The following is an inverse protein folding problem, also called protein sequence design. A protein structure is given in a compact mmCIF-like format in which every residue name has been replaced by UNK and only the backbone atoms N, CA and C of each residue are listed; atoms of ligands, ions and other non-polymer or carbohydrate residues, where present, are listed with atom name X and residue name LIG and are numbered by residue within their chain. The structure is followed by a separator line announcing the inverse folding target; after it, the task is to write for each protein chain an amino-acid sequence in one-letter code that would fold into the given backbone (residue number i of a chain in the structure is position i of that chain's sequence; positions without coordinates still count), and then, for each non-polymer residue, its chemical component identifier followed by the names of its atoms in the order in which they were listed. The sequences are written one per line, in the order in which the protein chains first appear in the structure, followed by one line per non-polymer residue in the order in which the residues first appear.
data_IF_845538499999
#
_entry.id   IF_845538499999
#
_cell.length_a   1.000
_cell.length_b   1.000
_cell.length_c   1.000
_cell.angle_alpha   90.00
_cell.angle_beta   90.00
_cell.angle_gamma   90.00
#
_symmetry.space_group_name_H-M   'P 1'
#
loop_
_entity.id
_entity.type
_entity.pdbx_description
1 polymer ?
#
# COMPACT_ATOMS: atom_id res chain seq x y z
N UNK A 1 -7.22 -5.37 -1.99
CA UNK A 1 -5.89 -6.14 -2.17
C UNK A 1 -5.67 -6.71 0.03
N UNK A 2 -5.44 -5.54 0.73
CA UNK A 2 -5.39 -6.36 1.59
C UNK A 2 -6.25 -6.62 2.68
N UNK A 3 -7.50 -6.62 1.99
CA UNK A 3 -9.01 -7.38 2.57
C UNK A 3 -8.92 -8.72 1.97
N UNK A 4 -7.46 -9.39 1.69
CA UNK A 4 -7.50 -10.76 1.17
C UNK A 4 -6.58 -11.56 2.84
N UNK A 5 -6.07 -10.57 3.00
CA UNK A 5 -4.92 -10.73 4.60
C UNK A 5 -6.19 -11.26 6.12
N UNK A 6 -7.46 -10.50 6.07
CA UNK A 6 -8.32 -10.97 7.05
C UNK A 6 -8.61 -12.57 6.20
N UNK A 7 -9.28 -12.56 5.11
CA UNK A 7 -9.44 -13.51 4.44
C UNK A 7 -8.82 -15.06 4.66
N UNK A 8 -7.40 -14.41 4.13
CA UNK A 8 -6.38 -15.54 4.55
C UNK A 8 -6.52 -16.17 5.78
N UNK A 9 -6.24 -15.52 6.95
CA UNK A 9 -5.95 -15.52 8.19
C UNK A 9 -7.73 -16.66 8.82
N UNK A 10 -8.64 -16.10 8.13
CA UNK A 10 -10.02 -16.34 8.80
C UNK A 10 -10.04 -18.05 7.95
N UNK A 11 -10.12 -18.03 6.67
CA UNK A 11 -9.69 -19.30 5.70
C UNK A 11 -8.78 -20.64 6.09
N UNK A 12 -7.68 -20.37 7.02
CA UNK A 12 -6.49 -20.75 7.03
C UNK A 12 -6.44 -21.02 8.48
N UNK A 13 -7.58 -20.38 9.11
CA UNK A 13 -7.92 -21.18 10.43
C UNK A 13 -7.62 -22.47 11.34
N UNK A 14 -7.86 -23.30 10.17
CA UNK A 14 -7.13 -24.77 10.81
C UNK A 14 -6.19 -25.23 10.62
N UNK A 15 -5.37 -24.49 10.04
CA UNK A 15 -3.85 -24.51 9.93
C UNK A 15 -2.98 -23.27 10.65
N UNK A 16 -3.54 -22.70 11.12
CA UNK A 16 -3.14 -21.51 12.14
C UNK A 16 -1.20 -21.74 12.49
N UNK A 17 -1.20 -23.01 12.68
CA UNK A 17 0.22 -23.54 13.23
C UNK A 17 1.57 -23.54 11.51
N UNK A 18 0.92 -23.50 10.68
CA UNK A 18 1.70 -23.91 9.44
C UNK A 18 2.84 -22.74 9.00
N UNK A 19 3.83 -22.48 8.82
CA UNK A 19 4.83 -21.57 8.31
C UNK A 19 4.47 -21.12 7.09
N UNK A 20 3.25 -21.76 6.70
CA UNK A 20 3.05 -21.43 5.18
C UNK A 20 1.78 -20.01 5.03
N UNK A 21 0.89 -20.46 6.32
CA UNK A 21 0.39 -19.09 6.47
C UNK A 21 1.11 -17.49 6.90
N UNK A 22 2.15 -17.90 6.84
CA UNK A 22 3.26 -16.42 7.27
C UNK A 22 3.61 -16.06 6.07
N UNK A 23 4.03 -17.12 4.97
CA UNK A 23 4.45 -17.07 3.88
C UNK A 23 3.52 -16.16 2.81
N UNK A 24 2.49 -16.52 3.50
CA UNK A 24 1.13 -16.42 2.08
C UNK A 24 0.72 -15.09 2.47
N UNK A 25 0.44 -14.13 3.68
CA UNK A 25 0.42 -12.75 4.41
C UNK A 25 1.84 -12.34 3.74
N UNK A 26 2.65 -12.38 3.71
CA UNK A 26 3.98 -11.57 3.21
C UNK A 26 3.41 -11.56 1.71
N UNK A 27 3.48 -12.82 1.02
CA UNK A 27 3.15 -12.71 -0.52
C UNK A 27 2.34 -11.98 -0.87
N UNK A 28 1.08 -11.87 -0.06
CA UNK A 28 -0.07 -10.87 -0.53
C UNK A 28 0.13 -9.87 -0.04
N UNK A 29 1.32 -9.61 0.69
CA UNK A 29 1.28 -7.92 0.96
C UNK A 29 2.44 -7.35 -0.15
N UNK A 30 3.50 -8.48 -0.46
CA UNK A 30 4.09 -7.71 -1.40
C UNK A 30 3.22 -7.92 -2.76
N UNK A 31 2.23 -8.66 -2.99
CA UNK A 31 1.20 -8.45 -4.24
C UNK A 31 0.61 -7.43 -4.45
N UNK A 32 0.31 -6.60 -2.99
CA UNK A 32 -0.55 -5.55 -3.06
C UNK A 32 0.46 -4.19 -3.46
N UNK A 33 1.41 -4.58 -2.67
CA UNK A 33 2.51 -2.86 -2.72
C UNK A 33 2.69 -3.01 -4.49
N UNK A 34 3.21 -4.43 -4.73
CA UNK A 34 3.58 -4.44 -6.33
C UNK A 34 2.21 -4.09 -7.15
N UNK A 35 1.32 -4.70 -7.31
CA UNK A 35 0.12 -4.71 -8.28
C UNK A 35 -0.77 -3.73 -7.89
N UNK A 36 -0.61 -2.75 -6.90
CA UNK A 36 -1.03 -1.45 -6.69
C UNK A 36 -0.09 -0.27 -7.32
N UNK A 37 1.11 -0.68 -8.16
CA UNK A 37 1.59 0.26 -8.61
C UNK A 37 1.48 0.42 -10.57
N UNK A 38 0.54 -0.60 -11.03
CA UNK A 38 0.37 -0.48 -12.16
C UNK A 38 -0.14 0.99 -12.43
N UNK A 39 -1.55 1.62 -11.69
CA UNK A 39 -2.15 2.24 -12.00
C UNK A 39 -2.30 3.78 -11.24
N UNK A 40 -2.35 5.08 -11.46
CA UNK A 40 -2.60 5.93 -11.23
C UNK A 40 -2.98 5.95 -9.27
N UNK A 41 -4.70 5.38 -9.74
CA UNK A 41 -5.37 5.32 -8.23
C UNK A 41 -5.08 4.44 -7.37
N UNK A 42 -3.48 3.35 -7.84
CA UNK A 42 -3.77 2.16 -7.04
C UNK A 42 -2.91 2.64 -5.71
N UNK A 43 -2.15 3.64 -5.54
CA UNK A 43 -1.48 3.85 -4.56
C UNK A 43 -1.53 5.84 -4.09
N UNK A 44 -1.58 6.17 -2.85
CA UNK A 44 -1.57 7.75 -2.85
C UNK A 44 -0.09 7.93 -3.47
N UNK A 45 0.87 7.77 -3.04
CA UNK A 45 2.01 8.27 -4.20
C UNK A 45 2.27 8.36 -5.46
N UNK A 46 1.47 7.75 -6.28
CA UNK A 46 1.18 7.42 -7.40
C UNK A 46 -0.13 8.50 -8.13
N UNK A 47 -1.34 8.58 -7.41
CA UNK A 47 -2.06 9.77 -7.41
C UNK A 47 -1.56 10.96 -7.40
N UNK A 48 -0.53 11.08 -6.46
CA UNK A 48 -0.02 12.50 -5.82
C UNK A 48 0.89 12.80 -7.26
N UNK A 49 2.10 11.72 -7.45
CA UNK A 49 2.78 11.80 -8.77
C UNK A 49 1.86 12.38 -9.87
N UNK A 50 0.98 11.57 -10.45
CA UNK A 50 0.02 11.55 -11.68
C UNK A 50 -0.48 12.92 -11.62
N UNK A 51 -0.97 13.37 -10.56
CA UNK A 51 -1.94 14.78 -10.59
C UNK A 51 -0.78 16.15 -11.03
N UNK A 52 0.68 15.95 -10.34
CA UNK A 52 1.91 16.51 -10.67
C UNK A 52 2.55 16.53 -12.05
N UNK A 53 2.14 15.23 -12.81
CA UNK A 53 2.73 15.31 -13.85
C UNK A 53 2.61 15.67 -15.46
N UNK A 54 0.81 15.66 -14.76
CA UNK A 54 -0.22 15.77 -16.08
C UNK A 54 -0.20 14.97 -17.49
N UNK A 55 0.08 13.34 -16.91
CA UNK A 55 0.53 12.45 -17.71
C UNK A 55 -0.60 11.57 -18.05
N UNK A 56 -0.85 11.14 -19.32
CA UNK A 56 -2.09 10.44 -19.33
C UNK A 56 -2.16 9.10 -18.96
N UNK A 57 -3.21 8.35 -18.16
CA UNK A 57 -3.56 7.19 -17.71
C UNK A 57 -2.47 5.95 -18.76
N UNK A 58 -2.78 6.42 -19.77
CA UNK A 58 -2.21 5.41 -20.59
C UNK A 58 -0.75 5.08 -20.80
N UNK A 59 0.15 6.35 -20.59
CA UNK A 59 1.31 6.88 -20.24
C UNK A 59 1.95 6.19 -18.88
N UNK A 60 1.32 6.50 -17.92
CA UNK A 60 1.68 5.81 -16.70
C UNK A 60 1.38 4.54 -16.41
N UNK A 61 0.56 3.77 -17.09
CA UNK A 61 0.40 2.29 -16.95
C UNK A 61 1.72 1.88 -18.03
N UNK A 62 1.83 2.22 -18.98
CA UNK A 62 2.79 2.03 -20.16
C UNK A 62 4.43 1.91 -18.79
N UNK A 63 4.49 3.11 -17.68
CA UNK A 63 6.13 2.93 -17.24
C UNK A 63 5.77 2.34 -16.21
N UNK A 64 4.90 1.91 -15.61
CA UNK A 64 4.60 0.98 -14.39
C UNK A 64 4.59 -0.06 -14.96
N UNK A 65 4.10 -0.65 -16.27
CA UNK A 65 4.02 -2.16 -17.20
C UNK A 65 5.16 -3.14 -16.58
N UNK A 66 6.26 -2.24 -17.26
CA UNK A 66 7.55 -3.68 -17.06
C UNK A 66 7.89 -3.66 -15.95
N UNK A 67 7.67 -2.77 -14.47
CA UNK A 67 7.97 -3.28 -13.57
C UNK A 67 7.34 -4.10 -12.71
N UNK A 68 5.72 -4.62 -13.25
CA UNK A 68 4.71 -4.86 -12.25
C UNK A 68 4.62 -5.93 -13.52
N UNK A 69 5.00 -6.30 -14.50
CA UNK A 69 5.64 -7.41 -15.17
C UNK A 69 6.81 -8.24 -14.38
N UNK A 70 7.99 -7.79 -14.36
CA UNK A 70 8.42 -8.30 -13.58
C UNK A 70 8.19 -8.49 -12.26
N UNK A 71 7.72 -7.70 -11.54
CA UNK A 71 7.28 -8.37 -10.20
C UNK A 71 5.81 -9.56 -10.48
N UNK A 72 5.34 -9.73 -11.29
CA UNK A 72 3.98 -10.47 -11.42
C UNK A 72 5.02 -12.26 -11.52
N UNK A 73 6.39 -12.28 -12.38
CA UNK A 73 7.03 -13.08 -12.60
C UNK A 73 7.65 -13.42 -11.14
N UNK A 74 8.12 -12.78 -10.66
CA UNK A 74 9.09 -12.98 -9.39
C UNK A 74 7.84 -13.39 -8.32
N UNK A 75 6.51 -12.86 -8.07
CA UNK A 75 5.70 -13.36 -7.22
C UNK A 75 4.96 -14.52 -8.02
N UNK A 76 5.07 -15.30 -8.81
CA UNK A 76 4.70 -16.78 -9.55
C UNK A 76 5.66 -17.89 -9.63
N UNK A 77 7.17 -17.36 -9.28
CA UNK A 77 8.12 -18.28 -9.25
C UNK A 77 7.86 -18.79 -6.98
N UNK A 78 7.51 -17.52 -6.89
CA UNK A 78 7.38 -17.26 -5.00
C UNK A 78 6.99 -18.20 -4.48
N UNK A 79 5.18 -18.32 -5.60
CA UNK A 79 3.90 -19.04 -5.66
C UNK A 79 4.45 -20.52 -5.37
N UNK A 80 5.06 -20.90 -6.45
CA UNK A 80 5.79 -22.33 -6.40
C UNK A 80 6.27 -23.00 -5.00
N UNK A 81 6.82 -22.20 -4.31
CA UNK A 81 7.42 -22.21 -2.90
C UNK A 81 6.48 -22.81 -1.89
N UNK A 82 5.51 -22.88 -2.36
CA UNK A 82 3.65 -22.83 -0.74
C UNK A 82 3.71 -24.04 -1.47
N UNK A 83 3.48 -24.98 -0.57
CA UNK A 83 3.17 -26.44 -0.73
C UNK A 83 1.38 -26.33 -1.20
N UNK A 84 1.06 -27.41 -1.94
CA UNK A 84 -0.21 -27.14 -2.32
C UNK A 84 -1.04 -28.47 -1.61
N UNK A 85 -1.33 -27.40 0.01
CA UNK A 85 -2.09 -28.49 0.76
C UNK A 85 -3.28 -28.40 0.88
N UNK A 86 -4.47 -29.40 0.77
CA UNK A 86 -5.75 -28.95 0.61
C UNK A 86 -6.63 -28.71 1.78
N UNK A 87 -7.82 -27.28 1.64
CA UNK A 87 -7.54 -26.83 2.61
C UNK A 87 -8.90 -27.07 2.83
N UNK A 88 -8.68 -27.80 4.06
CA UNK A 88 -10.17 -28.31 5.02
C UNK A 88 -10.85 -27.26 5.36
N UNK A 89 -11.58 -26.33 4.76
CA UNK A 89 -13.00 -25.21 5.23
C UNK A 89 -13.26 -25.87 6.20
N UNK A 90 -13.29 -25.61 7.56
CA UNK A 90 -14.39 -26.39 8.44
C UNK A 90 -15.41 -25.14 8.98
N UNK A 91 -15.49 -24.70 8.08
CA UNK A 91 -16.97 -23.30 8.12
C UNK A 91 -17.58 -23.22 7.16
N UNK A 92 -18.77 -23.42 6.64
CA UNK A 92 -19.71 -22.77 5.82
C UNK A 92 -19.75 -21.65 6.83
N UNK A 93 -19.60 -20.36 6.66
CA UNK A 93 -20.09 -19.28 7.24
C UNK A 93 -21.29 -18.98 6.06
N UNK A 94 -22.60 -19.26 7.05
CA UNK A 94 -23.90 -19.00 6.23
C UNK A 94 -24.25 -17.43 5.96
N UNK A 95 -23.26 -15.98 5.47
CA UNK A 95 -22.83 -14.94 5.59
C UNK A 95 -24.72 -14.78 5.04
N UNK A 96 -25.76 -14.24 5.26
CA UNK A 96 -26.76 -13.52 4.81
C UNK A 96 -26.26 -11.88 3.74
N UNK A 97 -26.05 -12.20 2.83
CA UNK A 97 -25.07 -10.92 1.82
C UNK A 97 -26.33 -9.82 1.90
N UNK A 98 -25.87 -8.89 2.64
CA UNK A 98 -26.73 -7.07 3.03
C UNK A 98 -26.81 -6.62 1.42
N UNK A 99 -27.66 -7.50 0.33
CA UNK A 99 -27.26 -6.98 -0.88
C UNK A 99 -27.85 -4.94 -0.87
N UNK A 100 -28.76 -4.35 0.53
CA UNK A 100 -28.80 -3.01 0.17
C UNK A 100 -27.34 -2.56 0.84
N UNK A 101 -26.78 -2.81 1.94
CA UNK A 101 -25.54 -2.66 2.06
C UNK A 101 -24.20 -2.49 1.14
N UNK A 102 -24.22 -3.70 -0.12
CA UNK A 102 -23.50 -3.21 -1.33
C UNK A 102 -23.72 -2.39 -2.15
N UNK A 103 -25.34 -1.78 -2.33
CA UNK A 103 -25.59 -0.57 -2.76
C UNK A 103 -25.39 0.78 -2.10
N UNK A 104 -24.84 0.87 -1.14
CA UNK A 104 -24.92 1.67 0.04
C UNK A 104 -23.21 2.28 -0.33
N UNK A 105 -22.49 1.47 0.31
CA UNK A 105 -20.86 1.14 -0.03
C UNK A 105 -20.51 1.11 -1.11
N UNK A 106 -20.61 0.35 -2.01
CA UNK A 106 -20.58 1.04 -3.60
C UNK A 106 -20.83 2.50 -4.18
N UNK A 107 -22.21 3.13 -3.80
CA UNK A 107 -22.19 4.75 -3.82
C UNK A 107 -21.27 5.02 -3.60
N UNK A 108 -21.10 5.07 -1.62
CA UNK A 108 -19.79 5.89 -1.50
C UNK A 108 -18.53 5.50 -1.76
N UNK A 109 -18.56 4.32 -2.18
CA UNK A 109 -17.25 4.70 -2.73
C UNK A 109 -17.09 4.87 -3.84
N UNK A 110 -17.67 5.27 -5.05
CA UNK A 110 -18.03 6.00 -5.95
C UNK A 110 -17.93 7.26 -5.54
N UNK A 111 -18.34 7.75 -4.71
CA UNK A 111 -18.24 9.32 -4.50
C UNK A 111 -17.05 9.43 -3.73
N UNK A 112 -16.68 8.69 -3.31
CA UNK A 112 -15.15 8.97 -2.49
C UNK A 112 -13.83 9.10 -3.49
N UNK A 113 -13.94 8.25 -4.53
CA UNK A 113 -13.96 8.33 -6.12
C UNK A 113 -13.97 9.72 -6.84
N UNK A 114 -15.19 9.91 -6.81
CA UNK A 114 -15.46 11.37 -7.32
C UNK A 114 -14.55 12.48 -7.00
N UNK A 115 -14.33 12.63 -5.70
CA UNK A 115 -13.93 13.24 -4.94
C UNK A 115 -11.99 13.30 -5.00
N UNK A 116 -11.52 11.99 -5.40
CA UNK A 116 -10.17 11.44 -6.04
C UNK A 116 -9.51 12.36 -7.48
N UNK A 117 -10.64 12.18 -7.85
CA UNK A 117 -10.55 13.08 -9.88
C UNK A 117 -11.00 14.34 -9.38
N UNK A 118 -11.22 14.74 -8.19
CA UNK A 118 -11.48 16.61 -8.06
C UNK A 118 -12.80 16.76 -8.73
N UNK A 119 -14.04 15.95 -9.09
CA UNK A 119 -15.23 15.94 -9.52
C UNK A 119 -16.14 16.72 -8.38
N UNK A 120 -15.79 16.67 -7.38
CA UNK A 120 -16.84 16.73 -6.19
C UNK A 120 -15.81 17.05 -4.91
N UNK A 121 -16.08 18.29 -3.91
CA UNK A 121 -14.90 18.80 -3.33
C UNK A 121 -15.21 17.90 -1.56
N UNK A 122 -14.34 16.99 -1.21
CA UNK A 122 -13.63 16.39 -0.66
C UNK A 122 -14.48 16.80 0.76
N UNK A 123 -14.91 17.81 1.06
CA UNK A 123 -15.39 18.18 2.16
C UNK A 123 -17.24 17.49 2.19
N UNK A 124 -17.83 18.13 0.95
CA UNK A 124 -19.51 17.86 0.65
C UNK A 124 -18.99 15.92 1.02
N UNK A 125 -17.79 15.17 0.54
CA UNK A 125 -18.37 13.77 0.32
C UNK A 125 -18.01 13.53 1.60
N UNK A 126 -17.10 13.81 2.59
CA UNK A 126 -16.93 13.87 3.87
C UNK A 126 -18.93 13.90 4.82
N UNK A 127 -19.07 14.77 4.26
CA UNK A 127 -20.56 15.38 4.91
C UNK A 127 -21.44 14.08 4.67
N UNK A 128 -21.73 14.24 3.34
CA UNK A 128 -22.52 12.89 2.74
C UNK A 128 -22.03 11.48 3.49
N UNK A 129 -20.80 10.99 3.42
CA UNK A 129 -20.51 10.00 3.88
C UNK A 129 -20.67 9.52 5.50
N UNK A 130 -20.79 10.45 6.27
CA UNK A 130 -21.23 10.50 7.73
C UNK A 130 -22.92 10.82 7.89
N UNK A 131 -23.36 11.30 7.09
CA UNK A 131 -24.91 11.39 7.05
C UNK A 131 -25.58 9.73 6.61
N UNK A 132 -24.62 9.60 5.72
CA UNK A 132 -25.42 8.31 4.90
C UNK A 132 -25.07 7.07 5.87
N UNK A 133 -24.46 7.16 6.16
CA UNK A 133 -23.92 6.12 7.21
C UNK A 133 -24.37 6.17 8.53
N UNK A 134 -24.34 7.21 9.41
CA UNK A 134 -25.39 7.77 10.29
C UNK A 134 -26.61 6.98 10.23
N UNK A 135 -27.60 8.01 9.13
CA UNK A 135 -29.23 7.13 8.75
C UNK A 135 -28.89 5.93 8.15
N UNK A 136 -27.69 5.37 8.06
CA UNK A 136 -27.73 3.31 7.71
C UNK A 136 -28.45 3.05 9.02
N UNK A 137 -27.99 3.50 9.84
CA UNK A 137 -27.34 2.75 11.35
C UNK A 137 -26.66 2.35 11.80
N UNK A 138 -25.42 2.44 11.11
CA UNK A 138 -24.09 1.49 11.25
C UNK A 138 -22.92 2.15 12.09
N UNK A 139 -22.34 1.47 13.46
CA UNK A 139 -21.43 1.57 13.93
C UNK A 139 -20.35 1.49 13.83
N UNK A 140 -20.08 1.02 12.31
CA UNK A 140 -18.97 0.90 11.63
C UNK A 140 -18.23 2.20 11.29
N UNK A 141 -18.69 3.24 10.97
CA UNK A 141 -18.17 4.82 11.65
C UNK A 141 -16.86 4.85 12.05
N UNK A 142 -17.04 4.26 13.66
CA UNK A 142 -16.00 4.02 14.88
C UNK A 142 -15.09 2.81 14.48
N UNK A 143 -15.24 2.29 13.88
CA UNK A 143 -14.60 0.85 13.11
C UNK A 143 -13.24 1.05 12.61
N UNK A 144 -13.09 2.68 12.13
CA UNK A 144 -12.07 3.16 11.51
C UNK A 144 -10.71 2.98 12.23
N UNK A 145 -9.92 2.88 11.19
CA UNK A 145 -8.06 2.95 11.80
C UNK A 145 -7.76 4.54 11.83
N UNK A 146 -8.31 5.13 13.41
CA UNK A 146 -7.86 6.76 13.31
C UNK A 146 -6.61 6.90 13.97
N UNK A 147 -6.09 5.56 14.10
CA UNK A 147 -4.39 5.96 15.07
C UNK A 147 -3.61 5.79 13.22
N UNK A 148 -4.04 4.98 12.22
CA UNK A 148 -3.46 4.95 10.76
C UNK A 148 -3.77 6.55 9.94
N UNK A 149 -4.95 7.43 10.70
CA UNK A 149 -5.10 8.13 9.43
C UNK A 149 -4.12 9.59 10.88
N UNK A 150 -4.08 9.57 12.12
CA UNK A 150 -3.30 9.95 13.15
C UNK A 150 -1.76 10.23 12.27
N UNK A 151 -1.35 8.82 12.26
CA UNK A 151 -0.12 8.63 11.69
C UNK A 151 0.27 9.63 10.54
N UNK A 152 -0.41 9.55 9.11
CA UNK A 152 -0.41 10.19 8.05
C UNK A 152 -0.74 11.39 8.28
N UNK A 153 -1.20 12.24 9.25
CA UNK A 153 -1.28 13.52 9.31
C UNK A 153 -0.57 13.84 10.03
N UNK A 154 0.31 13.24 10.86
CA UNK A 154 1.77 13.10 11.53
C UNK A 154 2.89 13.14 10.33
N UNK A 155 2.73 12.51 9.20
CA UNK A 155 3.96 12.11 8.77
C UNK A 155 3.93 13.08 7.50
N UNK A 156 2.88 13.86 7.08
CA UNK A 156 2.69 15.06 6.26
C UNK A 156 3.11 16.05 6.98
N UNK A 157 2.83 16.18 8.48
CA UNK A 157 3.26 17.32 9.25
C UNK A 157 5.14 17.23 9.03
N UNK A 158 4.98 15.94 9.57
CA UNK A 158 7.31 15.79 9.51
C UNK A 158 7.63 16.45 8.22
N UNK A 159 6.97 15.87 7.20
CA UNK A 159 7.51 16.20 5.69
C UNK A 159 7.44 17.81 5.13
N UNK A 160 6.80 18.34 5.55
CA UNK A 160 5.90 19.70 5.58
C UNK A 160 7.25 20.53 6.72
N UNK A 161 7.76 19.63 7.99
CA UNK A 161 8.56 20.87 8.83
C UNK A 161 9.95 20.19 7.84
N UNK A 162 10.43 18.92 7.75
CA UNK A 162 11.89 18.77 7.22
C UNK A 162 12.11 19.51 5.71
N UNK A 163 10.89 19.61 4.89
CA UNK A 163 10.94 20.83 3.46
C UNK A 163 11.65 22.10 4.05
N UNK A 164 10.97 22.61 5.53
CA UNK A 164 11.70 23.94 5.77
C UNK A 164 12.86 24.19 6.46
N UNK A 165 13.96 23.00 6.67
CA UNK A 165 14.78 22.97 7.21
C UNK A 165 15.97 23.10 5.73
N UNK A 166 16.64 24.22 5.65
CA UNK A 166 17.78 24.02 5.05
C UNK A 166 18.91 23.16 4.71
N UNK A 167 19.34 22.77 6.08
CA UNK A 167 19.74 21.46 5.66
C UNK A 167 19.42 20.25 4.80
N UNK A 168 18.41 19.97 5.05
CA UNK A 168 17.97 18.86 4.72
C UNK A 168 17.26 19.48 2.95
N UNK A 169 17.40 20.37 2.84
CA UNK A 169 17.22 20.94 1.42
C UNK A 169 18.23 21.19 0.84
N UNK A 170 19.52 21.64 1.22
CA UNK A 170 20.87 21.42 0.89
C UNK A 170 21.12 19.91 0.74
N UNK A 171 20.98 19.32 1.26
CA UNK A 171 21.92 17.59 1.04
C UNK A 171 20.28 17.14 -0.02
N UNK A 172 19.19 17.10 0.15
CA UNK A 172 18.69 16.64 -0.88
C UNK A 172 18.78 17.37 -2.42
N UNK A 173 19.19 18.35 -2.32
CA UNK A 173 19.14 19.00 -4.05
C UNK A 173 20.48 19.17 -4.19
N UNK A 174 21.41 18.41 -3.45
CA UNK A 174 23.09 17.98 -3.92
C UNK A 174 22.73 16.44 -4.39
N UNK A 175 21.87 15.25 -3.56
CA UNK A 175 22.12 13.84 -3.85
C UNK A 175 20.78 13.62 -4.58
N UNK A 176 19.68 14.35 -4.58
CA UNK A 176 19.23 14.03 -5.80
C UNK A 176 18.81 13.59 -7.03
N UNK A 177 19.64 14.90 -7.50
CA UNK A 177 19.85 14.81 -9.43
C UNK A 177 20.68 13.84 -9.98
N UNK A 178 20.30 12.63 -10.49
CA UNK A 178 20.60 11.49 -11.14
C UNK A 178 20.42 10.80 -10.28
N UNK A 179 19.80 10.52 -9.17
CA UNK A 179 20.01 9.52 -8.09
C UNK A 179 18.50 8.92 -7.66
N UNK A 180 17.57 9.81 -8.37
CA UNK A 180 15.96 9.61 -8.00
C UNK A 180 15.75 8.56 -7.57
N UNK A 181 15.81 7.56 -8.29
CA UNK A 181 15.24 6.30 -7.84
C UNK A 181 15.82 5.56 -6.98
N UNK A 182 17.20 5.51 -6.39
CA UNK A 182 17.94 5.27 -4.72
C UNK A 182 17.17 6.07 -3.95
N UNK A 183 17.63 7.41 -4.38
CA UNK A 183 16.80 8.28 -3.25
C UNK A 183 15.53 7.96 -2.50
N UNK A 184 14.97 7.88 -3.76
CA UNK A 184 13.52 7.54 -3.32
C UNK A 184 13.06 6.34 -2.46
N UNK A 185 14.06 4.92 -3.10
CA UNK A 185 14.07 3.59 -2.43
C UNK A 185 14.63 3.88 -0.90
N UNK A 186 15.64 5.07 -0.87
CA UNK A 186 16.43 4.82 0.50
C UNK A 186 15.71 5.25 1.29
N UNK A 187 14.83 6.78 1.34
CA UNK A 187 13.91 7.70 1.39
C UNK A 187 12.64 7.13 2.07
N UNK A 188 12.34 6.37 1.25
CA UNK A 188 10.93 5.27 1.58
C UNK A 188 11.05 4.44 2.88
N UNK A 189 12.34 3.71 3.24
CA UNK A 189 12.75 3.05 4.26
C UNK A 189 12.56 3.88 5.36
N UNK A 190 12.53 4.82 5.51
CA UNK A 190 12.72 5.88 6.61
C UNK A 190 11.71 6.74 6.84
N UNK A 191 10.62 7.51 5.99
CA UNK A 191 10.05 8.16 6.30
C UNK A 191 8.49 7.73 5.72
N UNK A 192 8.37 6.22 4.90
CA UNK A 192 7.62 5.23 3.55
C UNK A 192 7.64 6.46 2.57
N UNK A 193 6.54 5.93 1.85
CA UNK A 193 6.58 6.10 0.30
C UNK A 193 5.82 7.04 -0.11
N UNK A 194 4.45 7.17 0.39
CA UNK A 194 4.21 8.52 0.47
C UNK A 194 4.47 9.99 0.78
N UNK A 195 5.08 10.10 2.05
CA UNK A 195 5.95 11.14 2.44
C UNK A 195 7.24 11.31 1.25
N UNK A 196 7.47 10.00 1.03
CA UNK A 196 8.87 10.09 0.48
C UNK A 196 8.62 11.01 -1.28
N UNK A 197 7.74 10.39 -1.70
CA UNK A 197 7.18 11.21 -3.15
C UNK A 197 6.93 12.42 -2.62
N UNK A 198 6.49 12.70 -1.66
CA UNK A 198 5.82 14.28 -1.81
C UNK A 198 6.94 15.49 -1.31
N UNK A 199 7.84 14.89 -0.56
CA UNK A 199 9.40 15.50 -0.14
C UNK A 199 9.87 15.51 -1.97
N UNK A 200 9.73 14.51 -2.45
CA UNK A 200 11.13 14.97 -3.60
C UNK A 200 10.41 14.87 -4.64
N UNK A 201 9.46 15.14 -4.82
CA UNK A 201 9.44 16.30 -5.99
C UNK A 201 9.24 17.41 -6.14
N UNK A 202 9.15 18.62 -5.12
CA UNK A 202 10.02 19.59 -4.73
C UNK A 202 11.25 19.32 -5.40
N UNK A 203 12.08 18.55 -5.39
CA UNK A 203 13.67 18.58 -6.25
C UNK A 203 13.99 17.96 -7.14
N UNK A 204 12.83 17.30 -7.74
CA UNK A 204 13.48 16.92 -9.35
C UNK A 204 12.06 16.67 -9.93
N UNK A 205 12.59 17.33 -11.35
CA UNK A 205 11.22 17.16 -12.72
C UNK A 205 11.74 15.58 -13.16
N UNK A 206 12.39 14.77 -12.78
CA UNK A 206 11.84 13.37 -13.32
C UNK A 206 10.90 12.29 -12.92
N UNK A 207 9.77 13.38 -12.77
CA UNK A 207 9.01 12.57 -11.89
C UNK A 207 9.01 10.62 -12.59
N UNK A 208 9.42 9.83 -13.59
CA UNK A 208 9.05 8.91 -13.85
C UNK A 208 10.10 8.46 -13.31
N UNK A 209 11.22 8.37 -12.89
CA UNK A 209 12.49 7.84 -12.38
C UNK A 209 11.97 7.75 -10.85
N UNK A 210 11.49 9.09 -10.50
CA UNK A 210 11.08 9.41 -8.75
C UNK A 210 9.65 8.33 -8.38
N UNK A 211 8.35 8.29 -9.71
CA UNK A 211 7.66 7.18 -9.93
C UNK A 211 8.01 5.68 -9.05
N UNK A 212 8.63 5.63 -10.02
CA UNK A 212 9.61 4.11 -10.16
C UNK A 212 10.07 4.05 -8.53
N UNK A 213 11.00 4.65 -8.49
CA UNK A 213 11.57 4.68 -7.23
C UNK A 213 10.72 4.67 -5.79
N UNK A 214 9.70 5.69 -5.80
CA UNK A 214 8.92 5.47 -4.58
C UNK A 214 7.87 3.98 -4.52
N UNK A 215 7.60 3.93 -5.80
CA UNK A 215 6.86 2.72 -5.77
C UNK A 215 7.85 0.93 -5.39
N UNK A 216 9.16 1.02 -6.16
CA UNK A 216 9.83 0.32 -5.66
C UNK A 216 10.45 0.35 -3.75
N UNK A 217 10.47 1.37 -3.69
CA UNK A 217 10.79 2.27 -2.02
C UNK A 217 9.50 1.17 -1.11
N UNK A 218 8.35 1.13 -1.87
CA UNK A 218 7.11 0.25 -0.91
C UNK A 218 7.66 -0.68 -0.46
N UNK A 219 8.65 -1.54 -1.21
CA UNK A 219 9.32 -2.81 -0.49
C UNK A 219 10.75 -2.29 0.11
N UNK A 220 10.98 -3.33 1.25
CA UNK A 220 11.59 -3.57 2.03
C UNK A 220 11.44 -3.30 3.72
N UNK A 221 11.61 -2.74 4.85
CA UNK A 221 11.15 -2.01 5.89
C UNK A 221 9.87 -2.37 6.01
N UNK A 222 9.02 -2.64 7.20
CA UNK A 222 7.55 -2.83 7.44
C UNK A 222 7.57 -0.94 7.08
N UNK A 223 8.31 -0.14 7.65
CA UNK A 223 7.76 1.72 7.38
C UNK A 223 7.91 1.79 6.01
N UNK A 224 8.41 1.21 5.08
CA UNK A 224 8.34 1.69 3.71
C UNK A 224 6.92 1.81 2.97
N UNK A 225 6.25 0.67 3.57
CA UNK A 225 4.81 1.26 2.61
C UNK A 225 3.68 0.35 4.02
N UNK A 226 2.50 1.72 3.90
CA UNK A 226 1.38 1.09 4.74
C UNK A 226 1.11 -0.32 4.61
N UNK A 227 0.88 -0.63 3.78
CA UNK A 227 0.31 -1.81 2.89
C UNK A 227 1.02 -3.30 4.02
N UNK A 228 2.09 -2.91 4.47
CA UNK A 228 3.46 -3.84 5.08
C UNK A 228 3.15 -3.50 6.90
N UNK A 229 2.57 -2.43 7.05
CA UNK A 229 1.86 -1.67 8.67
C UNK A 229 0.42 -2.58 9.13
N UNK A 230 -0.19 -2.50 7.90
CA UNK A 230 -1.30 -2.76 8.18
C UNK A 230 -1.29 -4.26 8.10
N UNK A 231 -0.44 -5.55 7.22
CA UNK A 231 -0.56 -6.73 7.21
C UNK A 231 -0.14 -7.14 8.47
N UNK A 232 1.23 -6.56 8.74
CA UNK A 232 1.69 -7.01 10.23
C UNK A 232 0.84 -6.61 11.73
N UNK A 233 0.59 -5.58 11.57
CA UNK A 233 -1.03 -5.32 12.61
C UNK A 233 -2.38 -7.06 12.71
N UNK A 234 -2.49 -6.94 10.99
CA UNK A 234 -3.68 -8.32 10.86
C UNK A 234 -3.24 -9.25 11.64
N UNK A 235 -1.65 -9.62 10.88
CA UNK A 235 -1.18 -10.82 11.31
C UNK A 235 -0.18 -11.21 13.39
N UNK A 236 -0.38 -9.66 13.32
CA UNK A 236 0.21 -9.67 15.42
C UNK A 236 -0.95 -10.31 16.09
N UNK A 237 -2.40 -9.86 15.75
CA UNK A 237 -3.02 -10.48 16.29
C UNK A 237 -4.06 -11.60 16.30
N UNK A 238 -3.55 -12.56 15.50
CA UNK A 238 -3.70 -13.82 15.21
C UNK A 238 -3.11 -15.09 16.33
N UNK A 239 -3.83 -15.58 16.70
CA UNK A 239 -3.17 -16.65 17.76
C UNK A 239 -1.99 -16.97 17.63
N UNK A 240 -1.03 -17.42 18.29
CA UNK A 240 0.51 -17.80 17.83
C UNK A 240 1.41 -16.93 17.33
N UNK A 241 0.54 -15.87 16.70
CA UNK A 241 1.53 -14.63 15.97
C UNK A 241 2.99 -14.85 16.57
N UNK A 242 4.09 -14.74 15.87
CA UNK A 242 5.43 -15.04 15.86
C UNK A 242 5.96 -13.28 15.26
N UNK A 243 5.49 -12.13 15.77
CA UNK A 243 5.84 -10.84 15.14
C UNK A 243 7.40 -10.71 14.77
N UNK A 244 8.54 -11.24 15.69
CA UNK A 244 9.49 -10.99 15.10
C UNK A 244 10.15 -11.86 14.06
N UNK A 245 9.98 -13.30 13.71
CA UNK A 245 10.08 -14.16 12.65
C UNK A 245 9.13 -13.88 11.61
N UNK A 246 7.84 -13.23 11.76
CA UNK A 246 7.53 -11.93 10.22
C UNK A 246 8.39 -11.17 9.95
N UNK A 247 8.43 -10.52 10.94
CA UNK A 247 9.57 -9.42 10.75
C UNK A 247 10.84 -9.67 9.84
N UNK A 248 11.64 -10.61 10.40
CA UNK A 248 12.64 -11.09 9.33
C UNK A 248 12.17 -11.96 8.21
N UNK A 249 11.51 -12.63 8.26
CA UNK A 249 10.96 -13.34 6.73
C UNK A 249 10.56 -12.55 5.78
N UNK A 250 9.95 -10.96 6.40
CA UNK A 250 8.68 -9.90 5.90
C UNK A 250 10.39 -9.10 4.93
N UNK A 251 10.99 -8.81 5.70
CA UNK A 251 12.17 -7.77 5.32
C UNK A 251 13.13 -8.89 4.67
N UNK A 252 13.46 -9.82 4.67
CA UNK A 252 14.17 -10.97 3.88
C UNK A 252 13.87 -10.92 2.33
N UNK A 253 12.36 -11.39 2.24
CA UNK A 253 11.91 -11.23 0.95
C UNK A 253 11.28 -10.12 0.38
N UNK A 254 11.13 -9.02 1.26
CA UNK A 254 11.05 -7.70 0.55
C UNK A 254 12.40 -7.24 -0.13
N UNK A 255 13.13 -6.91 0.73
CA UNK A 255 14.53 -6.59 0.36
C UNK A 255 15.06 -7.51 -0.82
N UNK A 256 15.01 -9.00 -0.87
CA UNK A 256 15.13 -10.03 -2.44
C UNK A 256 14.57 -9.16 -3.38
N UNK A 257 13.24 -9.04 -3.19
CA UNK A 257 12.04 -8.13 -3.95
C UNK A 257 12.53 -7.24 -4.93
N UNK A 258 13.12 -6.22 -3.98
CA UNK A 258 13.33 -4.95 -4.36
C UNK A 258 14.97 -5.13 -4.98
N UNK A 259 16.23 -5.94 -4.51
CA UNK A 259 17.45 -5.86 -5.26
C UNK A 259 16.89 -6.24 -6.42
N UNK A 260 16.53 -7.37 -7.17
CA UNK A 260 15.74 -7.91 -8.02
C UNK A 260 15.31 -6.93 -9.00
N UNK A 261 14.42 -6.18 -8.64
CA UNK A 261 13.56 -5.21 -9.36
C UNK A 261 14.31 -4.27 -9.52
N UNK A 262 15.15 -3.81 -8.86
CA UNK A 262 15.83 -2.60 -8.67
C UNK A 262 17.10 -2.56 -10.02
N UNK A 263 17.26 -3.82 -10.22
CA UNK A 263 18.40 -4.07 -11.28
C UNK A 263 17.45 -4.26 -12.64
N UNK A 264 16.49 -5.06 -12.32
CA UNK A 264 15.24 -5.12 -13.98
C UNK A 264 15.05 -3.79 -14.42
N UNK A 265 14.83 -2.75 -14.11
CA UNK A 265 13.76 -1.90 -14.07
C UNK A 265 14.93 -0.35 -13.67
#
# INVERSE_FOLDING_TARGET
MLTFVPLAIGSLGSIQQSPYILITIILQTVAANLGSMLTPIGNPQNLFLFGLSQWSVLYFVQLMLPATVFSAFLLFFALHRIPKSKLIMSHSIDTQVDKKGIIVYLGLFVLTLAAVVHWVEPVIVLLLLVLILAFYGNKNLFGADFGLLLTFLALFVLVGNLGRINQVHTLLAKVVGGREKIVAILLSQIISNVPAAILLSTYTTSFEVLTLGVNLGGLGTLIASMASIISFKQYSKTKNAQPWRYLLVFTVVNIVFLAVLYVLT
#
